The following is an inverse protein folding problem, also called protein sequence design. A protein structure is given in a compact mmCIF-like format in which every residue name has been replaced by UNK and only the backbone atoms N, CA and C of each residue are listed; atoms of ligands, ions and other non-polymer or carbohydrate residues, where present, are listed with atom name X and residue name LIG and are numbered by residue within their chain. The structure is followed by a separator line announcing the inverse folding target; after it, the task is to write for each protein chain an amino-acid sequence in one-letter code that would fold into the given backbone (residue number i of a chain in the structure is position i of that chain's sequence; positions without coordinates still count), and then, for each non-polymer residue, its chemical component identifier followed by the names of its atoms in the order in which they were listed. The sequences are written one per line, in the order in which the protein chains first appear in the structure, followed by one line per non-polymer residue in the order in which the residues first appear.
data_IF_329492749004
#
_entry.id   IF_329492749004
#
_cell.length_a   1.000
_cell.length_b   1.000
_cell.length_c   1.000
_cell.angle_alpha   90.00
_cell.angle_beta   90.00
_cell.angle_gamma   90.00
#
_symmetry.space_group_name_H-M   'P 1'
#
loop_
_entity.id
_entity.type
_entity.pdbx_description
1 polymer ?
#
# COMPACT_ATOMS: atom_id res chain seq x y z
N UNK A 1 -23.22 -2.75 27.92
CA UNK A 1 -22.64 -4.32 27.85
C UNK A 1 -21.05 -3.76 29.08
N UNK A 2 -21.49 -3.50 30.12
CA UNK A 2 -20.50 -3.42 31.17
C UNK A 2 -19.92 -2.35 31.48
N UNK A 3 -18.87 -2.37 31.89
CA UNK A 3 -18.41 -1.29 32.84
C UNK A 3 -16.81 -1.26 31.69
N UNK A 4 -16.47 -0.11 30.90
CA UNK A 4 -15.41 0.35 29.83
C UNK A 4 -15.52 -0.51 28.64
N UNK A 5 -16.85 -0.86 27.94
CA UNK A 5 -17.02 -1.37 27.15
C UNK A 5 -17.22 -0.22 25.46
N UNK A 6 -17.24 0.82 26.10
CA UNK A 6 -17.12 2.26 24.81
C UNK A 6 -18.21 1.92 24.25
N UNK A 7 -18.65 3.44 23.42
CA UNK A 7 -19.28 3.66 22.72
C UNK A 7 -18.96 4.71 21.71
N UNK A 8 -19.78 4.48 20.43
CA UNK A 8 -20.22 5.52 19.44
C UNK A 8 -21.21 6.62 19.10
N UNK A 9 -21.21 7.83 18.85
CA UNK A 9 -22.60 8.57 18.81
C UNK A 9 -22.73 9.02 17.56
N UNK A 10 -22.97 9.22 16.20
CA UNK A 10 -23.03 9.98 14.77
C UNK A 10 -23.78 10.68 15.51
N UNK A 11 -23.61 12.24 15.24
CA UNK A 11 -23.87 13.27 14.83
C UNK A 11 -24.20 14.15 13.68
N UNK A 12 -25.45 14.35 12.78
CA UNK A 12 -25.65 15.14 11.66
C UNK A 12 -25.73 16.66 12.12
N UNK A 13 -25.10 17.88 11.46
CA UNK A 13 -25.32 19.01 11.00
C UNK A 13 -26.49 19.56 10.80
N UNK A 14 -27.12 20.25 11.06
CA UNK A 14 -28.20 20.96 10.93
C UNK A 14 -28.11 22.15 9.90
N UNK A 15 -27.19 22.54 10.43
CA UNK A 15 -26.85 24.05 9.49
C UNK A 15 -27.37 25.34 10.90
N UNK A 16 -27.81 24.68 12.60
CA UNK A 16 -27.75 25.14 13.18
C UNK A 16 -26.82 24.64 14.70
N UNK A 17 -27.66 23.50 14.75
CA UNK A 17 -27.35 22.37 15.78
C UNK A 17 -26.81 21.22 14.98
N UNK A 18 -25.85 20.38 16.41
CA UNK A 18 -25.76 18.98 16.22
C UNK A 18 -26.45 18.14 16.75
N UNK A 19 -27.25 17.20 15.65
CA UNK A 19 -28.51 16.55 16.27
C UNK A 19 -27.81 15.06 15.89
N UNK A 20 -28.14 14.28 17.20
CA UNK A 20 -27.93 12.69 17.24
C UNK A 20 -28.49 11.97 15.99
N UNK A 21 -27.82 11.24 15.29
CA UNK A 21 -28.71 10.43 14.34
C UNK A 21 -28.74 8.66 14.55
N UNK A 22 -29.50 8.28 14.99
CA UNK A 22 -30.05 6.90 15.11
C UNK A 22 -29.77 6.68 16.60
N UNK A 23 -29.78 5.64 17.20
CA UNK A 23 -29.02 5.09 18.65
C UNK A 23 -27.01 4.85 18.60
N UNK A 24 -27.11 4.99 19.78
CA UNK A 24 -25.41 4.59 19.92
C UNK A 24 -24.83 3.18 19.38
N UNK A 25 -23.88 3.24 19.23
CA UNK A 25 -23.14 2.02 18.84
C UNK A 25 -22.18 1.63 19.89
N UNK A 26 -22.68 0.39 20.67
CA UNK A 26 -21.82 -0.03 21.94
C UNK A 26 -21.25 -1.27 21.34
N UNK A 27 -20.02 -1.00 22.49
CA UNK A 27 -18.82 -2.16 22.27
C UNK A 27 -19.53 -3.90 22.83
N UNK A 28 -19.31 -4.40 22.70
CA UNK A 28 -19.92 -5.91 22.86
C UNK A 28 -19.46 -6.57 24.43
N UNK A 29 -18.87 -6.43 24.80
CA UNK A 29 -18.08 -6.98 26.48
C UNK A 29 -17.85 -5.77 26.94
N UNK A 30 -17.36 -6.03 28.03
CA UNK A 30 -17.06 -5.20 29.49
C UNK A 30 -15.39 -4.64 28.74
N UNK A 31 -14.77 -3.64 29.18
CA UNK A 31 -13.02 -3.24 28.71
C UNK A 31 -12.81 -3.90 26.98
N UNK A 32 -13.83 -3.78 26.19
CA UNK A 32 -13.43 -3.43 24.70
C UNK A 32 -12.99 -2.54 24.54
N UNK A 33 -13.17 -1.38 24.96
CA UNK A 33 -12.89 0.20 24.41
C UNK A 33 -13.39 0.14 22.90
N UNK A 34 -14.60 -0.11 22.74
CA UNK A 34 -15.09 0.19 21.61
C UNK A 34 -15.22 1.50 21.59
N UNK A 35 -14.91 2.27 19.96
CA UNK A 35 -15.24 3.92 19.60
C UNK A 35 -13.38 4.08 19.55
N UNK A 36 -12.31 3.45 20.09
CA UNK A 36 -10.78 3.34 20.08
C UNK A 36 -10.16 4.03 18.77
N UNK A 37 -10.30 3.45 17.72
CA UNK A 37 -10.58 4.22 16.21
C UNK A 37 -11.50 4.21 15.34
N UNK A 38 -11.81 5.45 14.49
CA UNK A 38 -12.75 5.58 13.95
C UNK A 38 -12.82 6.02 12.48
N UNK A 39 -13.41 6.11 11.13
CA UNK A 39 -13.37 6.08 10.20
C UNK A 39 -14.93 6.68 9.79
N UNK A 40 -15.55 7.56 9.22
CA UNK A 40 -16.22 7.44 8.12
C UNK A 40 -16.30 7.78 6.36
N UNK A 41 -17.32 7.50 5.69
CA UNK A 41 -17.03 7.60 4.23
C UNK A 41 -17.33 8.70 4.02
N UNK A 42 -17.01 9.78 2.95
CA UNK A 42 -17.42 10.77 2.71
C UNK A 42 -18.66 11.61 2.81
N UNK A 43 -19.31 10.67 2.24
CA UNK A 43 -20.69 10.75 2.63
C UNK A 43 -21.80 10.43 3.51
N UNK A 44 -21.02 9.98 4.57
CA UNK A 44 -21.50 10.20 5.97
C UNK A 44 -22.19 8.95 6.36
N UNK A 45 -22.61 7.79 5.18
CA UNK A 45 -23.40 7.23 5.31
C UNK A 45 -22.62 5.64 5.50
N UNK A 46 -21.45 5.44 5.74
CA UNK A 46 -20.77 3.83 6.53
C UNK A 46 -19.57 4.71 7.29
N UNK A 47 -19.48 4.07 8.67
CA UNK A 47 -18.60 4.16 9.97
C UNK A 47 -17.90 2.92 9.69
N UNK A 48 -16.82 2.63 10.08
CA UNK A 48 -15.85 1.80 10.68
C UNK A 48 -15.16 1.98 12.09
N UNK A 49 -15.57 1.38 13.41
CA UNK A 49 -15.14 1.44 14.47
C UNK A 49 -14.26 0.14 14.99
N UNK A 50 -13.41 0.67 15.58
CA UNK A 50 -12.31 -0.97 16.18
C UNK A 50 -12.78 -0.62 17.79
N UNK A 51 -11.96 -1.58 18.66
CA UNK A 51 -11.92 -2.05 19.60
C UNK A 51 -10.55 -1.64 20.39
N UNK A 52 -10.38 -1.33 21.51
CA UNK A 52 -8.88 -0.94 21.91
C UNK A 52 -7.81 -2.37 21.89
N UNK A 53 -8.83 -3.57 22.17
CA UNK A 53 -7.89 -4.65 22.19
C UNK A 53 -8.55 -5.57 21.14
N UNK A 54 -8.19 -6.71 21.15
CA UNK A 54 -8.59 -7.58 20.42
C UNK A 54 -9.17 -9.08 21.39
N UNK A 55 -10.42 -9.42 20.80
CA UNK A 55 -11.19 -10.36 21.34
C UNK A 55 -11.69 -11.19 20.41
N UNK A 56 -12.67 -12.36 20.87
CA UNK A 56 -13.46 -13.58 19.87
C UNK A 56 -14.53 -12.89 19.07
N UNK A 57 -15.20 -11.69 19.83
CA UNK A 57 -16.08 -10.94 19.20
C UNK A 57 -15.80 -9.65 17.98
N UNK A 58 -14.84 -9.61 17.81
CA UNK A 58 -14.16 -8.91 16.24
C UNK A 58 -13.71 -7.66 16.56
N UNK A 59 -12.63 -7.27 16.40
CA UNK A 59 -12.15 -5.86 16.35
C UNK A 59 -12.42 -4.41 15.61
N UNK A 60 -13.03 -5.22 14.55
CA UNK A 60 -13.60 -3.64 13.99
C UNK A 60 -14.34 -3.86 13.33
N UNK A 61 -15.81 -3.26 13.37
CA UNK A 61 -17.35 -3.36 13.23
C UNK A 61 -17.46 -2.36 12.43
N UNK A 62 -17.79 -2.50 11.19
CA UNK A 62 -18.43 -1.52 10.10
C UNK A 62 -20.03 -0.97 10.03
N UNK A 63 -21.09 -0.17 9.82
CA UNK A 63 -22.19 0.23 10.11
C UNK A 63 -22.48 0.68 9.08
N UNK A 64 -23.53 0.76 7.99
CA UNK A 64 -24.12 1.48 7.45
C UNK A 64 -25.61 2.12 7.50
N UNK A 65 -25.78 2.92 7.42
CA UNK A 65 -27.08 3.77 7.73
C UNK A 65 -27.71 3.85 6.49
N UNK A 66 -29.21 3.06 7.37
CA UNK A 66 -30.06 2.60 6.49
C UNK A 66 -31.11 3.72 5.74
N UNK A 67 -30.95 4.90 6.22
CA UNK A 67 -32.49 5.49 6.75
C UNK A 67 -32.91 5.99 7.91
N UNK A 68 -32.94 5.34 9.00
CA UNK A 68 -33.30 4.75 10.10
C UNK A 68 -32.12 4.52 11.32
N UNK A 69 -31.97 3.85 11.07
CA UNK A 69 -30.95 3.19 11.89
C UNK A 69 -29.76 2.99 11.41
N UNK A 70 -28.54 3.01 12.36
CA UNK A 70 -26.90 2.34 12.36
C UNK A 70 -26.99 0.77 12.45
N UNK A 71 -27.02 0.04 10.95
CA UNK A 71 -27.03 -1.60 10.91
C UNK A 71 -25.40 -2.31 10.68
N UNK A 72 -25.31 -3.11 11.09
CA UNK A 72 -23.91 -3.37 10.95
C UNK A 72 -23.62 -4.27 9.45
N UNK A 73 -22.83 -3.41 8.87
CA UNK A 73 -22.33 -4.20 7.13
C UNK A 73 -20.99 -5.14 7.77
N UNK A 74 -21.95 -6.48 7.29
CA UNK A 74 -21.32 -7.49 7.38
C UNK A 74 -20.96 -7.95 8.27
N UNK A 75 -19.79 -8.99 8.55
CA UNK A 75 -18.99 -9.63 9.68
C UNK A 75 -18.40 -8.94 10.69
N UNK A 76 -17.70 -8.75 11.49
CA UNK A 76 -17.13 -7.79 12.26
C UNK A 76 -15.69 -8.65 11.04
N UNK A 77 -14.64 -7.70 11.73
CA UNK A 77 -13.04 -7.87 10.92
C UNK A 77 -12.33 -8.76 12.28
N UNK A 78 -11.47 -9.28 12.55
CA UNK A 78 -10.88 -10.01 13.23
C UNK A 78 -9.54 -9.99 13.11
N UNK A 79 -8.54 -9.63 14.31
CA UNK A 79 -7.55 -9.84 14.09
C UNK A 79 -6.70 -11.05 14.10
N UNK A 80 -5.21 -11.21 13.55
CA UNK A 80 -4.84 -12.89 13.09
C UNK A 80 -4.39 -13.02 14.93
N UNK A 81 -4.42 -12.37 16.07
CA UNK A 81 -3.84 -13.29 17.05
C UNK A 81 -4.87 -11.96 18.26
N UNK A 82 -5.31 -12.61 19.19
CA UNK A 82 -5.82 -11.98 20.28
C UNK A 82 -4.92 -11.06 21.18
N UNK A 83 -3.52 -10.98 21.23
CA UNK A 83 -2.61 -9.47 21.46
C UNK A 83 -2.73 -8.80 20.99
N UNK A 84 -3.54 -8.26 19.67
CA UNK A 84 -3.31 -7.43 18.29
C UNK A 84 -3.84 -5.83 19.73
N UNK A 85 -3.21 -4.89 19.97
CA UNK A 85 -3.97 -3.39 20.58
C UNK A 85 -3.47 -2.50 19.34
N UNK A 86 -4.58 -1.69 19.77
CA UNK A 86 -4.95 -0.46 19.01
C UNK A 86 -5.22 -0.36 17.54
N UNK A 87 -5.76 -0.28 16.88
CA UNK A 87 -6.11 -0.73 15.16
C UNK A 87 -6.28 1.01 14.90
N UNK A 88 -5.47 1.71 13.95
CA UNK A 88 -5.59 2.39 12.80
C UNK A 88 -6.33 1.98 11.95
N UNK A 89 -7.59 2.58 11.21
CA UNK A 89 -8.74 2.56 10.72
C UNK A 89 -8.61 3.63 9.07
N UNK A 90 -8.81 3.24 8.00
CA UNK A 90 -9.16 4.70 6.95
C UNK A 90 -10.47 3.65 5.95
N UNK A 91 -11.30 4.34 5.51
CA UNK A 91 -12.06 4.27 4.67
C UNK A 91 -12.09 4.36 3.53
N UNK A 92 -12.51 3.74 2.45
CA UNK A 92 -12.34 4.30 1.19
C UNK A 92 -13.69 5.73 0.99
N UNK A 93 -14.21 6.29 -0.07
CA UNK A 93 -14.70 7.44 0.12
C UNK A 93 -16.47 7.15 -0.11
N UNK A 94 -16.54 5.71 -0.96
CA UNK A 94 -17.73 4.99 -0.77
C UNK A 94 -17.73 3.85 0.28
N UNK A 95 -16.96 3.83 1.45
CA UNK A 95 -17.18 2.89 2.55
C UNK A 95 -16.88 1.43 2.33
N UNK A 96 -16.52 0.80 1.31
CA UNK A 96 -16.43 -0.15 0.42
C UNK A 96 -15.48 -0.95 0.57
N UNK A 97 -14.38 -0.37 1.06
CA UNK A 97 -12.57 -0.60 1.02
C UNK A 97 -12.15 0.10 2.44
N UNK A 98 -11.75 -0.52 3.32
CA UNK A 98 -11.68 -0.20 4.79
C UNK A 98 -9.60 -1.39 4.78
N UNK A 99 -8.98 -0.16 5.43
CA UNK A 99 -7.87 -0.20 5.91
C UNK A 99 -6.98 -0.29 7.13
N UNK A 100 -7.09 -1.48 8.01
CA UNK A 100 -6.92 -1.91 9.31
C UNK A 100 -5.03 -1.77 9.76
N UNK A 101 -4.68 -0.82 10.15
CA UNK A 101 -2.93 -0.74 10.91
C UNK A 101 -3.39 -1.47 12.45
N UNK A 102 -2.50 -2.48 11.96
CA UNK A 102 -2.39 -3.34 13.61
C UNK A 102 -1.09 -3.92 13.89
N UNK A 103 -0.21 -1.93 14.40
CA UNK A 103 0.96 -2.17 14.68
C UNK A 103 1.04 -2.87 15.80
N UNK A 104 0.76 -2.87 17.57
CA UNK A 104 1.47 -4.06 17.93
C UNK A 104 1.09 -5.48 17.85
N UNK A 105 1.34 -5.70 16.75
CA UNK A 105 1.44 -7.45 16.17
C UNK A 105 2.94 -7.69 16.13
N UNK A 106 3.33 -8.99 16.96
CA UNK A 106 4.49 -9.87 16.42
C UNK A 106 4.39 -10.06 14.96
N UNK A 107 4.95 -9.53 14.22
CA UNK A 107 4.77 -10.73 12.58
C UNK A 107 6.43 -11.40 12.83
N UNK A 108 6.66 -11.97 11.40
CA UNK A 108 7.76 -12.77 10.89
C UNK A 108 9.14 -11.67 11.28
N UNK A 109 8.85 -10.35 10.90
CA UNK A 109 10.03 -9.43 10.92
C UNK A 109 10.29 -8.92 12.79
N UNK A 110 9.64 -9.69 13.56
CA UNK A 110 9.92 -10.11 14.60
C UNK A 110 8.86 -8.97 15.91
N UNK A 111 9.04 -8.87 16.98
CA UNK A 111 8.75 -8.62 17.99
C UNK A 111 7.83 -6.58 17.72
N UNK A 112 6.72 -6.32 17.66
CA UNK A 112 6.00 -5.28 17.71
C UNK A 112 6.40 -4.75 16.51
N UNK A 113 6.39 -5.54 15.44
CA UNK A 113 6.73 -4.90 13.41
C UNK A 113 5.97 -4.52 12.98
N UNK A 114 4.49 -5.01 13.61
CA UNK A 114 3.37 -4.35 12.88
C UNK A 114 3.08 -5.03 11.95
N UNK A 115 1.35 -4.72 11.54
CA UNK A 115 0.85 -5.11 10.11
C UNK A 115 -0.28 -4.56 9.76
N UNK A 116 -0.27 -4.23 8.16
CA UNK A 116 -1.05 -3.25 7.81
C UNK A 116 -2.51 -4.35 6.69
N UNK A 117 -3.35 -4.43 7.09
CA UNK A 117 -4.42 -5.75 6.14
C UNK A 117 -5.47 -4.38 5.79
N UNK A 118 -5.76 -4.29 4.43
CA UNK A 118 -7.41 -4.32 3.94
C UNK A 118 -8.28 -4.87 3.57
N UNK A 119 -9.17 -4.16 3.78
CA UNK A 119 -10.68 -5.58 3.45
C UNK A 119 -11.74 -4.73 2.20
N UNK A 120 -11.98 -5.74 1.43
CA UNK A 120 -13.06 -5.36 0.68
C UNK A 120 -14.44 -5.90 0.95
N UNK A 121 -15.83 -5.08 0.91
CA UNK A 121 -17.31 -5.44 1.01
C UNK A 121 -17.56 -6.17 -0.36
N UNK A 122 -17.78 -7.40 -0.46
CA UNK A 122 -18.41 -8.05 -1.56
C UNK A 122 -20.23 -7.72 -1.80
N UNK A 123 -20.53 -7.24 -1.06
CA UNK A 123 -22.50 -7.46 -1.11
C UNK A 123 -22.72 -8.15 0.69
N UNK A 124 -22.19 -9.04 0.80
CA UNK A 124 -22.50 -9.76 2.42
C UNK A 124 -21.68 -10.02 3.43
N UNK A 125 -20.10 -9.79 3.19
CA UNK A 125 -19.07 -10.23 3.77
C UNK A 125 -17.69 -9.39 4.02
N UNK A 126 -17.04 -9.04 4.55
CA UNK A 126 -15.72 -8.13 4.50
C UNK A 126 -14.49 -9.46 4.30
N UNK A 127 -13.99 -9.08 3.17
CA UNK A 127 -13.06 -10.08 2.52
C UNK A 127 -11.38 -9.60 2.60
N UNK A 128 -10.43 -10.06 3.03
CA UNK A 128 -9.38 -9.48 3.00
C UNK A 128 -8.65 -8.98 1.32
N UNK A 129 -8.25 -7.67 0.84
CA UNK A 129 -7.65 -7.62 -0.45
C UNK A 129 -6.32 -7.45 -0.43
N UNK A 130 -5.73 -8.51 -1.39
CA UNK A 130 -4.56 -8.60 -1.66
C UNK A 130 -3.94 -9.15 0.04
N UNK A 131 -2.47 -9.39 -0.15
CA UNK A 131 -1.93 -10.07 1.26
C UNK A 131 -1.57 -8.85 2.13
N UNK A 132 -0.92 -9.53 3.24
CA UNK A 132 -1.12 -8.56 4.69
C UNK A 132 0.32 -8.37 4.43
N UNK A 133 0.70 -6.94 5.00
CA UNK A 133 1.71 -6.03 4.66
C UNK A 133 2.55 -5.90 6.10
N UNK A 134 3.41 -6.46 6.21
CA UNK A 134 4.19 -6.33 7.36
C UNK A 134 5.31 -5.41 7.18
N UNK A 135 5.93 -4.36 8.76
CA UNK A 135 6.99 -3.89 8.73
C UNK A 135 7.87 -4.62 8.75
N UNK A 136 9.31 -3.72 8.63
CA UNK A 136 10.56 -4.25 8.18
C UNK A 136 11.33 -5.15 9.49
N UNK A 137 11.13 -4.33 10.28
CA UNK A 137 12.25 -5.02 11.85
C UNK A 137 11.31 -4.40 12.92
N UNK A 138 11.74 -5.65 13.71
CA UNK A 138 11.41 -5.48 15.42
C UNK A 138 11.12 -3.87 15.79
N UNK A 139 10.17 -3.77 16.56
CA UNK A 139 9.74 -2.40 16.75
C UNK A 139 9.81 -1.25 15.79
N UNK A 140 9.32 -1.59 14.65
CA UNK A 140 9.18 -0.58 13.13
C UNK A 140 7.26 0.22 13.98
N UNK A 141 6.69 -1.00 14.63
CA UNK A 141 4.92 -0.47 14.54
C UNK A 141 4.71 -0.05 13.45
N UNK A 142 4.42 -0.33 12.44
CA UNK A 142 4.18 -0.72 10.99
C UNK A 142 2.80 -0.78 11.25
N UNK A 143 1.76 0.54 10.93
CA UNK A 143 -0.17 0.05 10.44
C UNK A 143 -0.02 1.22 11.90
N UNK A 144 1.04 1.88 12.71
CA UNK A 144 0.68 3.28 13.07
C UNK A 144 -0.41 3.85 12.99
N UNK A 145 -0.41 4.48 11.72
CA UNK A 145 -1.35 5.11 10.84
C UNK A 145 -1.40 5.16 9.99
N UNK A 146 -2.70 4.79 9.16
CA UNK A 146 -2.97 4.27 7.85
C UNK A 146 -3.91 5.19 7.12
N UNK A 147 -3.66 5.43 5.83
CA UNK A 147 -4.85 6.11 5.05
C UNK A 147 -4.79 5.68 3.67
N UNK A 148 -6.25 5.39 3.27
CA UNK A 148 -6.67 4.86 1.79
C UNK A 148 -7.14 6.51 0.91
N UNK A 149 -6.27 6.34 -0.20
CA UNK A 149 -7.54 7.03 -1.59
C UNK A 149 -8.77 6.84 -1.36
N UNK A 150 -9.09 7.75 -2.02
CA UNK A 150 -10.97 8.02 -2.26
C UNK A 150 -11.63 6.30 -2.90
N UNK A 151 -10.72 5.66 -4.24
CA UNK A 151 -11.17 4.81 -4.42
C UNK A 151 -10.70 3.46 -4.04
N UNK A 152 -9.57 3.73 -2.87
CA UNK A 152 -9.13 2.41 -2.05
C UNK A 152 -8.02 1.51 -3.08
N UNK A 153 -7.25 2.26 -4.08
CA UNK A 153 -5.96 1.45 -4.40
C UNK A 153 -5.02 1.94 -4.04
N UNK A 154 -4.79 2.81 -3.62
CA UNK A 154 -3.56 3.58 -3.25
C UNK A 154 -3.83 3.91 -1.32
N UNK A 155 -2.84 2.69 -0.92
CA UNK A 155 -2.57 2.81 0.47
C UNK A 155 -1.31 3.77 1.39
N UNK A 156 -1.58 4.20 2.15
CA UNK A 156 -0.17 4.68 3.12
C UNK A 156 0.04 4.64 4.36
N UNK A 157 1.03 3.99 4.91
CA UNK A 157 1.22 3.52 6.31
C UNK A 157 2.64 3.86 6.93
N UNK A 158 2.31 4.20 8.33
CA UNK A 158 3.15 4.69 8.92
C UNK A 158 3.89 3.69 9.97
N UNK A 159 5.11 3.49 10.04
CA UNK A 159 5.85 3.14 10.88
C UNK A 159 7.05 4.02 12.09
N UNK A 160 6.25 4.93 12.80
CA UNK A 160 6.94 6.09 13.88
C UNK A 160 7.76 5.62 14.47
N UNK A 161 8.01 4.26 15.21
CA UNK A 161 9.09 3.73 16.12
C UNK A 161 10.30 3.09 14.93
N UNK A 162 9.88 3.04 13.54
CA UNK A 162 11.78 2.39 13.17
C UNK A 162 13.02 3.23 13.29
N UNK A 163 13.48 2.43 13.30
CA UNK A 163 15.32 3.07 13.61
C UNK A 163 15.41 3.72 14.39
N UNK A 164 14.87 3.39 15.87
CA UNK A 164 14.76 4.50 17.22
C UNK A 164 14.39 5.81 16.92
N UNK A 165 12.62 5.58 16.41
CA UNK A 165 11.76 6.64 16.13
C UNK A 165 12.45 7.50 15.05
N UNK A 166 13.39 7.35 14.44
CA UNK A 166 13.85 8.15 13.18
C UNK A 166 12.09 7.80 12.12
N UNK A 167 11.64 6.97 11.91
CA UNK A 167 10.26 6.40 10.98
C UNK A 167 10.58 6.27 9.95
N UNK A 168 9.11 5.85 9.36
CA UNK A 168 8.98 5.71 7.95
C UNK A 168 7.67 5.30 7.67
N UNK A 169 7.75 5.62 6.50
CA UNK A 169 6.34 5.64 5.90
C UNK A 169 6.05 5.13 4.47
N UNK A 170 5.79 3.78 3.96
CA UNK A 170 5.16 3.17 2.80
C UNK A 170 4.18 3.86 2.11
N UNK A 171 4.19 3.67 0.95
CA UNK A 171 3.41 4.17 -0.19
C UNK A 171 2.90 2.78 -0.68
N UNK A 172 1.54 1.80 -1.15
CA UNK A 172 1.32 0.95 -1.57
C UNK A 172 -0.12 1.09 -2.67
N UNK A 173 0.25 1.08 -4.24
CA UNK A 173 -0.61 0.58 -5.34
C UNK A 173 -1.22 -0.72 -4.94
N UNK A 174 -2.69 -0.52 -5.63
CA UNK A 174 -3.17 -2.29 -5.45
C UNK A 174 -3.06 -2.39 -7.11
N UNK A 175 -2.64 -3.72 -7.61
CA UNK A 175 -2.15 -3.40 -8.95
C UNK A 175 -2.24 -5.25 -8.71
N UNK A 176 -3.08 -5.74 -9.58
CA UNK A 176 -2.93 -6.96 -10.28
C UNK A 176 -3.11 -8.19 -9.18
N UNK A 177 -4.58 -7.67 -8.15
CA UNK A 177 -4.77 -8.45 -6.67
C UNK A 177 -3.77 -8.38 -5.90
N UNK A 178 -2.46 -7.38 -5.90
CA UNK A 178 -1.69 -7.18 -4.97
C UNK A 178 -1.73 -5.83 -4.07
N UNK A 179 -0.72 -5.71 -2.95
CA UNK A 179 -0.44 -4.67 -2.80
C UNK A 179 1.35 -4.32 -3.41
N UNK A 180 1.72 -3.23 -3.99
CA UNK A 180 2.76 -3.05 -4.40
C UNK A 180 3.73 -1.95 -4.31
N UNK A 181 4.75 -2.07 -3.78
CA UNK A 181 5.16 -0.59 -3.10
C UNK A 181 5.33 0.24 -4.44
N UNK A 182 4.70 1.53 -3.92
CA UNK A 182 5.40 2.89 -4.78
C UNK A 182 6.11 3.95 -4.49
N UNK A 183 7.22 3.18 -4.96
CA UNK A 183 9.00 4.04 -4.71
C UNK A 183 9.37 3.21 -3.42
N UNK A 184 10.34 4.14 -3.19
CA UNK A 184 11.26 4.07 -1.92
C UNK A 184 10.50 4.46 -0.92
N UNK A 185 11.11 4.35 0.38
CA UNK A 185 10.06 4.34 1.66
C UNK A 185 10.55 6.10 1.64
N UNK A 186 9.64 6.77 2.18
CA UNK A 186 9.19 8.10 2.76
C UNK A 186 10.10 7.99 3.98
N UNK A 187 11.63 8.39 4.27
CA UNK A 187 12.21 8.17 5.09
C UNK A 187 11.85 9.36 6.22
N UNK A 188 11.98 9.16 7.92
CA UNK A 188 12.16 10.41 8.78
C UNK A 188 13.58 10.59 8.66
N UNK A 189 13.81 12.47 9.66
CA UNK A 189 15.19 12.57 9.17
C UNK A 189 16.19 12.63 10.29
N UNK A 190 15.61 12.38 11.43
CA UNK A 190 16.44 12.30 12.95
C UNK A 190 15.72 11.05 13.97
N UNK A 191 16.51 10.36 14.55
CA UNK A 191 16.25 9.28 15.30
C UNK A 191 15.05 10.13 16.75
N UNK A 192 13.90 9.62 17.44
CA UNK A 192 13.20 10.29 18.09
C UNK A 192 12.10 11.04 17.40
N UNK A 193 12.18 11.48 16.02
CA UNK A 193 11.19 12.71 15.77
C UNK A 193 9.94 11.67 15.47
N UNK A 194 9.72 10.56 15.25
CA UNK A 194 8.27 9.73 15.46
C UNK A 194 8.04 10.42 13.19
N UNK A 195 8.16 10.05 12.66
CA UNK A 195 7.83 10.54 11.46
C UNK A 195 7.10 9.40 11.02
N UNK A 196 5.80 9.53 10.21
CA UNK A 196 4.93 8.69 9.56
C UNK A 196 3.83 7.89 11.27
N UNK A 197 4.12 9.18 12.14
CA UNK A 197 2.88 9.21 13.57
C UNK A 197 1.63 9.17 13.12
N UNK A 198 1.97 10.82 11.60
CA UNK A 198 0.24 10.26 11.29
C UNK A 198 0.31 10.85 9.84
N UNK A 199 -0.59 10.38 9.06
CA UNK A 199 -0.54 9.91 7.92
C UNK A 199 -1.62 10.46 7.06
N UNK A 200 -1.75 11.37 5.92
CA UNK A 200 -3.07 11.69 5.11
C UNK A 200 -2.53 11.34 3.78
N UNK A 201 -3.43 10.76 2.67
CA UNK A 201 -3.33 11.06 1.28
C UNK A 201 -4.40 11.53 1.00
N UNK A 202 -4.03 12.56 -0.55
CA UNK A 202 -5.10 12.77 -0.82
C UNK A 202 -5.88 12.07 -1.68
N UNK A 203 -7.48 12.10 -2.38
CA UNK A 203 -8.16 11.44 -2.77
C UNK A 203 -8.33 10.39 -3.69
N UNK A 204 -7.08 11.49 -4.89
CA UNK A 204 -6.79 11.14 -6.60
C UNK A 204 -5.80 10.19 -6.08
N UNK A 205 -4.99 10.01 -4.83
CA UNK A 205 -3.93 9.12 -4.59
C UNK A 205 -2.30 9.72 -4.69
N UNK A 206 -2.40 10.90 -5.12
CA UNK A 206 -1.19 11.54 -5.84
C UNK A 206 -0.40 12.44 -4.84
N UNK A 207 -0.85 12.97 -3.67
CA UNK A 207 -0.22 13.72 -2.86
C UNK A 207 -0.14 12.72 -1.39
N UNK A 208 0.81 12.82 -0.60
CA UNK A 208 0.72 12.23 0.74
C UNK A 208 1.69 12.92 1.96
N UNK A 209 0.56 13.85 2.93
CA UNK A 209 1.08 14.72 3.76
C UNK A 209 1.74 13.49 5.28
N UNK A 210 3.09 13.83 5.87
CA UNK A 210 3.24 12.87 6.92
C UNK A 210 4.04 13.40 8.31
N UNK A 211 3.94 13.33 9.05
CA UNK A 211 3.82 14.23 10.59
C UNK A 211 5.16 13.52 10.97
N UNK A 212 6.14 14.35 11.84
CA UNK A 212 6.71 13.85 12.66
C UNK A 212 6.70 14.91 13.94
N UNK A 213 6.10 14.23 14.88
CA UNK A 213 5.39 15.31 15.73
C UNK A 213 6.28 15.52 16.95
N UNK A 214 8.05 15.10 16.76
CA UNK A 214 9.23 14.92 18.09
C UNK A 214 9.70 15.76 16.92
N UNK A 215 10.18 16.18 15.66
CA UNK A 215 10.82 16.87 14.77
C UNK A 215 11.36 17.91 15.37
N UNK A 216 12.88 18.16 15.21
CA UNK A 216 13.56 19.38 16.15
C UNK A 216 13.73 20.09 15.13
N UNK A 217 13.70 20.24 13.98
CA UNK A 217 14.55 21.08 12.81
C UNK A 217 13.47 22.61 12.67
N UNK A 218 12.99 23.38 13.86
CA UNK A 218 12.43 24.47 14.33
C UNK A 218 12.38 24.99 15.72
N UNK A 219 13.11 24.07 16.42
CA UNK A 219 13.25 23.51 17.99
C UNK A 219 12.94 22.59 18.50
N UNK A 220 13.29 22.28 20.03
CA UNK A 220 13.27 20.93 20.18
C UNK A 220 11.39 20.37 20.16
N UNK A 221 11.30 19.26 19.65
CA UNK A 221 10.06 18.81 19.54
C UNK A 221 8.84 19.54 18.89
N UNK A 222 9.59 20.84 18.16
CA UNK A 222 8.54 21.50 17.52
C UNK A 222 7.61 20.70 16.38
N UNK A 223 7.93 20.00 16.30
CA UNK A 223 6.92 18.89 14.90
C UNK A 223 7.34 19.28 13.77
N UNK A 224 7.00 18.46 12.68
CA UNK A 224 6.47 19.04 11.55
C UNK A 224 5.89 18.15 10.86
N UNK A 225 5.11 18.37 9.04
CA UNK A 225 4.79 17.97 8.30
C UNK A 225 5.70 18.08 7.34
N UNK A 226 5.52 16.90 6.54
CA UNK A 226 5.96 17.39 4.85
C UNK A 226 5.27 16.57 3.83
N UNK A 227 4.99 17.50 2.90
CA UNK A 227 3.82 16.66 1.77
C UNK A 227 5.14 16.07 0.41
N UNK A 228 4.99 15.33 0.09
CA UNK A 228 5.02 14.82 -0.89
C UNK A 228 3.84 14.61 -2.14
N UNK A 229 4.82 14.59 -3.49
CA UNK A 229 4.40 14.49 -4.53
C UNK A 229 4.11 13.55 -5.15
N UNK A 230 3.41 12.20 -6.02
CA UNK A 230 4.19 11.48 -6.94
C UNK A 230 4.41 12.13 -8.20
N UNK A 231 5.66 12.49 -8.53
CA UNK A 231 5.81 12.30 -9.88
C UNK A 231 5.83 11.20 -11.00
N UNK A 232 5.32 11.32 -11.95
CA UNK A 232 5.94 9.96 -12.86
C UNK A 232 6.51 10.44 -13.92
N UNK A 233 7.64 10.20 -14.02
CA UNK A 233 8.75 10.66 -14.69
C UNK A 233 8.84 10.02 -16.00
N UNK A 234 8.12 10.24 -16.36
CA UNK A 234 8.24 9.98 -18.20
C UNK A 234 9.24 10.43 -19.04
N UNK A 235 10.21 9.38 -19.04
CA UNK A 235 11.53 9.36 -19.97
C UNK A 235 10.89 10.18 -21.19
N UNK A 236 11.34 11.41 -20.94
CA UNK A 236 10.93 12.53 -22.32
C UNK A 236 11.84 11.87 -22.94
N UNK A 237 11.48 11.23 -24.29
CA UNK A 237 12.71 11.07 -25.98
C UNK A 237 13.47 11.81 -25.57
N UNK A 238 14.55 11.31 -25.67
CA UNK A 238 15.69 12.37 -26.04
C UNK A 238 15.82 12.55 -27.48
N UNK A 239 16.06 14.01 -27.51
CA UNK A 239 15.75 14.08 -29.10
C UNK A 239 17.08 13.53 -29.63
N UNK A 240 16.75 13.06 -30.46
CA UNK A 240 17.73 12.07 -31.30
C UNK A 240 19.03 12.97 -31.50
N UNK A 241 20.27 12.30 -31.85
CA UNK A 241 21.34 13.56 -31.73
C UNK A 241 21.15 13.63 -33.38
N UNK A 242 21.61 15.36 -33.40
CA UNK A 242 21.33 15.62 -34.94
C UNK A 242 21.97 15.03 -35.95
N UNK A 243 21.77 14.40 -36.59
CA UNK A 243 22.67 14.15 -37.71
C UNK A 243 23.61 14.81 -37.79
N UNK A 244 25.04 14.14 -37.84
CA UNK A 244 26.56 14.46 -37.88
C UNK A 244 26.51 14.43 -39.44
N UNK A 245 26.57 14.90 -40.47
CA UNK A 245 27.33 14.79 -41.74
C UNK A 245 27.69 13.67 -41.77
N UNK A 246 27.54 12.87 -42.73
CA UNK A 246 28.26 11.48 -43.03
C UNK A 246 29.27 11.88 -44.22
N UNK A 247 30.39 11.52 -43.35
CA UNK A 247 31.35 11.64 -43.97
C UNK A 247 31.59 10.42 -44.94
N UNK A 248 31.71 10.21 -46.18
CA UNK A 248 31.73 8.84 -47.04
C UNK A 248 33.41 8.50 -47.07
N UNK A 249 33.69 7.47 -46.39
CA UNK A 249 34.78 7.32 -46.89
C UNK A 249 34.32 5.39 -46.91
N UNK A 250 34.91 5.44 -48.29
CA UNK A 250 34.94 3.96 -48.91
C UNK A 250 35.43 2.94 -48.38
N UNK A 251 35.43 1.91 -47.62
CA UNK A 251 36.07 0.94 -47.68
C UNK A 251 35.20 -0.39 -47.38
N UNK A 252 35.11 -0.99 -48.31
CA UNK A 252 34.46 -2.58 -48.77
C UNK A 252 35.33 -3.66 -47.44
N UNK A 253 34.46 -4.11 -46.58
CA UNK A 253 34.84 -5.26 -46.00
C UNK A 253 34.60 -6.75 -46.65
N UNK A 254 35.63 -6.82 -47.28
CA UNK A 254 35.48 -8.63 -47.61
C UNK A 254 36.20 -9.87 -46.73
N UNK A 255 34.98 -9.89 -45.86
CA UNK A 255 35.47 -11.17 -44.77
C UNK A 255 35.06 -11.10 -43.90
N UNK A 256 33.44 -11.52 -43.68
CA UNK A 256 32.57 -12.42 -42.85
C UNK A 256 32.34 -13.87 -42.82
N UNK A 257 32.55 -14.73 -42.04
CA UNK A 257 32.23 -16.08 -41.93
C UNK A 257 30.82 -16.45 -41.71
N UNK A 258 29.79 -16.98 -42.68
CA UNK A 258 28.58 -16.87 -42.84
C UNK A 258 28.19 -18.23 -41.11
N UNK A 259 27.04 -17.08 -40.97
CA UNK A 259 26.34 -17.65 -39.65
C UNK A 259 25.94 -16.78 -38.31
N UNK A 260 25.86 -16.12 -38.43
CA UNK A 260 24.98 -15.11 -37.54
C UNK A 260 23.70 -14.54 -38.14
N UNK A 261 22.50 -15.18 -37.27
CA UNK A 261 21.62 -14.29 -37.90
C UNK A 261 21.28 -13.07 -36.99
N UNK A 262 20.89 -11.70 -37.84
CA UNK A 262 20.51 -10.74 -37.61
C UNK A 262 19.59 -10.62 -36.27
N UNK A 263 20.18 -9.78 -35.39
CA UNK A 263 19.71 -9.88 -33.65
C UNK A 263 18.39 -8.99 -34.10
N UNK A 264 16.91 -9.55 -33.90
CA UNK A 264 15.84 -8.45 -34.01
C UNK A 264 14.71 -9.06 -33.79
N UNK A 265 14.97 -10.21 -32.39
CA UNK A 265 14.08 -10.34 -31.38
C UNK A 265 14.59 -10.88 -29.78
N UNK A 266 13.58 -10.69 -28.84
CA UNK A 266 14.09 -10.25 -27.55
C UNK A 266 13.60 -11.60 -26.80
N UNK A 267 13.51 -12.69 -27.70
CA UNK A 267 13.36 -14.14 -27.70
C UNK A 267 14.07 -15.10 -28.31
N UNK A 268 14.70 -16.29 -27.60
CA UNK A 268 15.43 -17.05 -28.54
C UNK A 268 14.41 -17.61 -29.78
N UNK A 269 15.01 -18.57 -30.58
CA UNK A 269 13.83 -19.58 -31.05
C UNK A 269 13.12 -20.53 -30.82
N UNK A 270 13.31 -20.57 -29.35
CA UNK A 270 12.59 -21.43 -28.25
C UNK A 270 11.63 -20.34 -27.41
N UNK A 271 11.79 -19.09 -27.26
CA UNK A 271 10.78 -18.64 -26.72
C UNK A 271 10.84 -18.00 -25.12
N UNK A 272 12.40 -18.06 -25.08
CA UNK A 272 12.96 -17.78 -23.88
C UNK A 272 13.86 -16.24 -23.89
N UNK A 273 13.55 -15.64 -23.09
CA UNK A 273 13.77 -13.97 -22.75
C UNK A 273 15.37 -13.78 -22.71
N UNK A 274 16.24 -12.96 -23.29
CA UNK A 274 17.58 -12.76 -22.84
C UNK A 274 17.94 -12.18 -21.28
N UNK A 275 16.78 -11.38 -21.09
CA UNK A 275 16.99 -10.37 -19.69
C UNK A 275 15.67 -9.97 -18.94
N UNK A 276 15.63 -10.71 -17.56
CA UNK A 276 14.26 -10.38 -16.66
C UNK A 276 14.34 -8.93 -16.34
N UNK A 277 13.12 -7.99 -16.07
CA UNK A 277 13.08 -7.05 -15.68
C UNK A 277 13.28 -5.73 -16.13
N UNK A 278 13.85 -5.59 -17.66
CA UNK A 278 14.44 -4.26 -18.41
C UNK A 278 13.29 -4.40 -19.55
N UNK A 279 12.65 -3.22 -20.20
CA UNK A 279 11.56 -2.89 -21.26
C UNK A 279 12.48 -3.51 -22.36
N UNK A 280 11.65 -4.52 -23.15
CA UNK A 280 12.43 -5.04 -24.87
C UNK A 280 11.54 -4.42 -25.79
N UNK A 281 12.12 -3.65 -26.87
CA UNK A 281 11.12 -3.08 -27.86
C UNK A 281 11.64 -4.32 -29.04
N UNK A 282 10.54 -4.96 -29.81
CA UNK A 282 10.73 -5.12 -31.55
C UNK A 282 10.68 -3.84 -32.25
N UNK A 283 11.53 -3.89 -32.94
CA UNK A 283 11.77 -3.35 -34.23
C UNK A 283 11.76 -3.69 -35.16
N UNK A 284 11.52 -2.95 -36.79
CA UNK A 284 10.53 -3.01 -37.59
C UNK A 284 12.43 -2.67 -38.53
N UNK A 285 12.87 -3.97 -38.94
CA UNK A 285 14.14 -4.34 -39.54
C UNK A 285 14.16 -3.43 -40.28
N UNK A 286 13.36 -3.04 -41.66
CA UNK A 286 13.57 -2.05 -42.65
C UNK A 286 13.49 -0.83 -42.23
N UNK A 287 12.91 -0.21 -41.40
CA UNK A 287 12.70 1.21 -40.69
C UNK A 287 13.81 1.98 -39.56
N UNK A 288 13.82 0.61 -38.88
CA UNK A 288 14.39 0.92 -38.00
C UNK A 288 13.92 1.17 -36.46
N UNK A 289 12.30 1.57 -36.46
CA UNK A 289 11.59 2.38 -36.06
C UNK A 289 11.06 1.49 -34.72
N UNK A 290 11.03 1.28 -33.42
CA UNK A 290 10.10 0.52 -32.65
C UNK A 290 8.47 0.67 -32.52
N UNK A 291 8.42 -0.87 -32.87
CA UNK A 291 7.08 -1.19 -33.46
C UNK A 291 6.17 -1.35 -31.69
N UNK A 292 6.48 -2.09 -30.66
CA UNK A 292 5.66 -1.49 -29.63
C UNK A 292 7.00 -1.89 -28.27
N UNK A 293 6.93 -1.33 -27.55
CA UNK A 293 8.21 -1.91 -25.98
C UNK A 293 6.75 -1.82 -24.58
N UNK A 294 7.50 -3.62 -24.38
CA UNK A 294 6.60 -3.84 -23.49
C UNK A 294 7.46 -4.56 -22.33
N UNK A 295 7.42 -4.36 -21.18
CA UNK A 295 7.93 -4.95 -19.87
C UNK A 295 7.88 -6.64 -19.81
N UNK A 296 8.17 -7.44 -20.28
CA UNK A 296 8.03 -8.57 -20.02
C UNK A 296 8.34 -8.93 -18.94
N UNK A 297 7.74 -9.96 -18.03
CA UNK A 297 8.26 -10.64 -16.92
C UNK A 297 8.12 -12.14 -17.42
N UNK A 298 9.39 -12.54 -17.39
CA UNK A 298 9.29 -14.09 -17.18
C UNK A 298 9.33 -14.82 -16.00
N UNK A 299 8.18 -15.69 -15.83
CA UNK A 299 7.81 -16.53 -15.04
C UNK A 299 9.38 -17.91 -14.74
N UNK A 300 10.08 -17.91 -14.30
CA UNK A 300 10.84 -18.79 -13.92
C UNK A 300 9.93 -20.31 -14.21
N UNK A 301 9.81 -21.23 -15.51
CA UNK A 301 9.63 -22.48 -15.11
C UNK A 301 11.02 -22.84 -14.41
N UNK A 302 10.42 -23.49 -13.28
CA UNK A 302 11.69 -24.70 -12.71
C UNK A 302 12.02 -25.54 -13.39
N UNK A 303 13.08 -25.47 -14.13
CA UNK A 303 13.66 -27.07 -14.97
C UNK A 303 13.95 -27.80 -13.43
N UNK A 304 13.13 -29.02 -13.64
CA UNK A 304 13.78 -30.29 -12.70
C UNK A 304 14.64 -30.86 -13.38
N UNK A 305 15.59 -30.18 -12.74
CA UNK A 305 17.01 -31.44 -13.32
C UNK A 305 16.76 -32.73 -12.27
N UNK A 306 16.24 -33.63 -12.85
CA UNK A 306 16.76 -35.07 -12.34
C UNK A 306 17.88 -35.76 -12.86
N UNK A 307 18.97 -35.20 -11.63
CA UNK A 307 19.54 -36.89 -11.91
C UNK A 307 19.65 -37.74 -11.41
N UNK A 308 19.67 -38.61 -12.31
CA UNK A 308 19.65 -39.94 -12.27
C UNK A 308 21.21 -40.15 -12.04
N UNK A 309 21.95 -40.39 -10.97
CA UNK A 309 23.18 -41.19 -10.22
C UNK A 309 22.94 -42.89 -10.96
N UNK A 310 23.75 -43.41 -11.80
CA UNK A 310 24.21 -44.69 -12.31
C UNK A 310 25.58 -44.74 -10.96
N UNK A 311 25.54 -46.31 -10.91
CA UNK A 311 26.64 -46.48 -9.78
C UNK A 311 27.85 -46.81 -11.16
N UNK A 312 28.37 -46.75 -9.85
CA UNK A 312 30.13 -47.60 -10.32
C UNK A 312 30.93 -47.27 -9.78
#
# INVERSE_FOLDING_TARGET
NGSNSGHVRIYRWSGDDWTQIGSDLDGLAPGDGFGWALALSDDGSTIAVSTRYSDQLGNVRIFRWNGSTWAQLGNSIRAPTLSSSHSSISLSSNGNAVAIGEWNIDSMNGLQSGITRVFVFDGAVWTQLGQTLGGEAKGDNFGWSVDLSENGNVLVVGAHSANMGTGYVKVFGYVLNEWVPLGDDIAGESTSDLFGQAVSISADGQKVAVGGLQNDGSGIDAGHVRVYEWVSIVPTSSPAPSQQPSVLSSESPTNMPSGIASMGSCMNSLGDCFFSGMPCCDFDTTTGEALVCNVFYCMATAATTTTTSVPY
#
